data_IF_354153609262
#
_entry.id   IF_354153609262
#
_cell.length_a   1.000
_cell.length_b   1.000
_cell.length_c   1.000
_cell.angle_alpha   90.00
_cell.angle_beta   90.00
_cell.angle_gamma   90.00
#
_symmetry.space_group_name_H-M   'P 1'
#
loop_
_entity.id
_entity.type
_entity.pdbx_description
1 polymer ?
#
# COMPACT_ATOMS: atom_id res chain seq x y z
N UNK A 1 15.62 -19.42 -40.71
CA UNK A 1 14.95 -19.34 -39.30
C UNK A 1 15.60 -18.24 -38.07
N UNK A 2 15.17 -16.58 -38.08
CA UNK A 2 15.48 -15.75 -37.53
C UNK A 2 14.51 -15.14 -36.40
N UNK A 3 13.67 -16.01 -35.99
CA UNK A 3 12.87 -15.82 -35.28
C UNK A 3 13.44 -16.27 -33.65
N UNK A 4 13.91 -17.01 -33.67
CA UNK A 4 14.13 -17.64 -32.25
C UNK A 4 15.30 -17.23 -31.57
N UNK A 5 16.48 -16.59 -31.99
CA UNK A 5 17.74 -15.75 -31.41
C UNK A 5 17.06 -14.39 -30.98
N UNK A 6 15.80 -14.14 -31.28
CA UNK A 6 16.01 -13.43 -30.56
C UNK A 6 15.19 -12.88 -28.72
N UNK A 7 14.41 -14.46 -28.84
CA UNK A 7 14.16 -14.62 -27.38
C UNK A 7 14.93 -14.77 -26.44
N UNK A 8 15.71 -15.54 -26.93
CA UNK A 8 17.32 -15.52 -26.20
C UNK A 8 18.32 -14.57 -26.08
N UNK A 9 17.98 -13.68 -26.52
CA UNK A 9 18.75 -12.36 -26.34
C UNK A 9 18.10 -11.32 -25.19
N UNK A 10 16.62 -11.11 -24.84
CA UNK A 10 16.21 -10.51 -24.45
C UNK A 10 15.80 -11.05 -22.39
N UNK A 11 17.29 -12.18 -22.00
CA UNK A 11 16.85 -11.99 -20.50
C UNK A 11 17.27 -11.06 -20.25
N UNK A 12 17.08 -9.82 -20.80
CA UNK A 12 17.26 -8.77 -19.73
C UNK A 12 15.64 -8.39 -19.25
N UNK A 13 15.04 -8.93 -18.98
CA UNK A 13 13.54 -8.35 -18.26
C UNK A 13 13.89 -7.91 -16.94
N UNK A 14 14.07 -6.82 -17.22
CA UNK A 14 14.54 -5.96 -15.88
C UNK A 14 13.71 -6.33 -14.30
N UNK A 15 14.58 -6.03 -13.46
CA UNK A 15 13.85 -7.08 -11.94
C UNK A 15 12.58 -6.27 -11.92
N UNK A 16 11.68 -6.96 -11.28
CA UNK A 16 9.98 -6.49 -10.72
C UNK A 16 9.93 -5.05 -9.81
N UNK A 17 10.68 -4.42 -10.36
CA UNK A 17 10.59 -3.08 -9.33
C UNK A 17 9.16 -2.64 -9.75
N UNK A 18 8.38 -2.96 -8.84
CA UNK A 18 6.95 -2.57 -8.78
C UNK A 18 6.30 -1.62 -7.54
N UNK A 19 6.60 -0.21 -8.24
CA UNK A 19 5.94 0.55 -7.18
C UNK A 19 5.44 0.60 -6.85
N UNK A 20 3.63 0.21 -7.37
CA UNK A 20 2.43 -0.74 -6.22
C UNK A 20 2.87 -1.20 -5.25
N UNK A 21 3.58 -2.41 -5.08
CA UNK A 21 4.06 -3.46 -4.14
C UNK A 21 5.21 -2.74 -3.04
N UNK A 22 5.91 -1.77 -3.61
CA UNK A 22 6.73 -0.82 -2.86
C UNK A 22 5.56 -0.19 -1.74
N UNK A 23 4.63 0.85 -2.05
CA UNK A 23 4.27 1.34 -1.59
C UNK A 23 2.96 0.77 -0.34
N UNK A 24 2.55 -0.80 -1.12
CA UNK A 24 1.63 -1.61 -0.19
C UNK A 24 2.59 -1.88 1.19
N UNK A 25 3.49 -2.36 0.87
CA UNK A 25 4.32 -3.07 1.97
C UNK A 25 4.84 -1.68 2.84
N UNK A 26 4.99 -0.25 2.11
CA UNK A 26 5.30 0.91 3.07
C UNK A 26 3.97 0.88 4.31
N UNK A 27 2.98 1.09 3.56
CA UNK A 27 1.73 1.28 3.93
C UNK A 27 1.55 -0.19 5.41
N UNK A 28 1.49 -1.27 4.99
CA UNK A 28 2.12 -2.41 6.02
C UNK A 28 2.87 -1.91 7.32
N UNK A 29 3.93 -1.66 6.65
CA UNK A 29 5.22 -0.93 7.80
C UNK A 29 4.39 -0.16 8.93
N UNK A 30 3.48 0.43 8.30
CA UNK A 30 3.38 1.39 8.87
C UNK A 30 2.34 1.51 9.75
N UNK A 31 1.45 0.22 9.43
CA UNK A 31 -0.05 -0.45 9.82
C UNK A 31 0.81 -1.06 11.20
N UNK A 32 1.28 -1.59 11.05
CA UNK A 32 2.13 -2.68 12.36
C UNK A 32 2.66 -1.55 12.98
N UNK A 33 3.57 -0.77 12.65
CA UNK A 33 4.04 0.20 13.76
C UNK A 33 3.19 1.57 14.14
N UNK A 34 2.19 1.45 13.76
CA UNK A 34 1.36 2.71 14.43
C UNK A 34 0.24 1.53 15.34
N UNK A 35 -0.90 0.79 14.62
CA UNK A 35 -1.38 -0.24 15.63
C UNK A 35 -0.80 -1.25 16.28
N UNK A 36 -1.07 -1.45 17.30
CA UNK A 36 -0.70 -2.44 18.24
C UNK A 36 -1.29 -3.92 18.19
N UNK A 37 -2.09 -4.26 17.39
CA UNK A 37 -2.99 -5.48 17.33
C UNK A 37 -3.26 -5.84 15.91
N UNK A 38 -3.26 -7.16 15.57
CA UNK A 38 -3.86 -7.40 14.44
C UNK A 38 -5.36 -7.10 14.39
N UNK A 39 -5.99 -7.07 15.60
CA UNK A 39 -7.75 -6.92 15.61
C UNK A 39 -8.06 -5.17 15.32
N UNK A 40 -6.62 -4.35 15.74
CA UNK A 40 -6.83 -2.69 15.48
C UNK A 40 -6.76 -2.72 13.83
N UNK A 41 -5.62 -3.37 13.58
CA UNK A 41 -5.58 -3.41 11.88
C UNK A 41 -6.98 -3.41 11.27
N UNK A 42 -7.00 -4.62 11.41
CA UNK A 42 -8.59 -4.91 10.77
C UNK A 42 -9.48 -4.23 11.30
N UNK A 43 -9.87 -3.40 12.54
CA UNK A 43 -11.05 -2.84 12.39
C UNK A 43 -10.79 -1.24 11.42
N UNK A 44 -9.22 -1.01 11.52
CA UNK A 44 -8.87 0.48 10.96
C UNK A 44 -9.37 -0.02 9.36
N UNK A 45 -8.72 -1.03 8.91
CA UNK A 45 -8.86 -1.02 7.51
C UNK A 45 -10.50 -1.57 6.78
N UNK A 46 -11.43 -2.05 7.96
CA UNK A 46 -12.80 -1.94 7.29
C UNK A 46 -13.63 -0.86 8.07
N UNK A 47 -13.39 -0.31 8.42
CA UNK A 47 -14.56 0.69 9.24
C UNK A 47 -14.05 2.08 7.99
N UNK A 48 -15.33 2.63 8.07
CA UNK A 48 -15.13 4.07 7.48
C UNK A 48 -14.11 5.05 8.64
N UNK A 49 -13.47 5.68 7.82
CA UNK A 49 -12.76 6.89 8.60
C UNK A 49 -12.97 8.22 7.65
N UNK A 50 -13.33 9.23 8.77
CA UNK A 50 -13.27 10.80 8.60
C UNK A 50 -12.60 10.97 8.15
N UNK A 51 -10.87 11.00 8.67
CA UNK A 51 -10.55 12.03 7.98
C UNK A 51 -10.07 11.62 6.17
N UNK A 52 -10.63 10.04 5.97
CA UNK A 52 -11.16 9.85 4.29
C UNK A 52 -12.13 9.96 4.01
N UNK A 53 -12.96 10.66 4.41
CA UNK A 53 -14.42 11.20 3.60
C UNK A 53 -15.29 10.01 4.19
N UNK A 54 -15.27 9.20 5.07
CA UNK A 54 -16.32 8.18 5.16
C UNK A 54 -16.24 6.98 4.71
N UNK A 55 -14.89 6.94 4.04
CA UNK A 55 -15.01 5.62 3.27
C UNK A 55 -13.70 4.53 4.10
N UNK A 56 -13.47 3.35 3.60
CA UNK A 56 -12.76 2.46 4.47
C UNK A 56 -11.36 2.26 3.65
N UNK A 57 -10.33 2.58 4.17
CA UNK A 57 -9.00 2.49 4.25
C UNK A 57 -8.52 1.25 3.14
N UNK A 58 -9.22 -0.24 3.21
CA UNK A 58 -9.12 -0.76 2.28
C UNK A 58 -9.71 -0.70 1.14
N UNK A 59 -10.82 0.13 0.64
CA UNK A 59 -11.48 0.92 -0.59
C UNK A 59 -9.88 1.64 -1.16
N UNK A 60 -9.84 2.27 -0.77
CA UNK A 60 -8.16 3.46 -1.12
C UNK A 60 -7.28 2.37 -1.33
N UNK A 61 -6.80 0.81 -0.40
CA UNK A 61 -5.58 0.37 -1.36
C UNK A 61 -5.96 -0.46 -2.21
N UNK A 62 -7.27 -1.47 -2.69
CA UNK A 62 -7.80 -1.85 -3.56
C UNK A 62 -7.56 -0.91 -4.92
N UNK A 63 -7.99 0.46 -4.80
CA UNK A 63 -7.79 1.54 -6.24
C UNK A 63 -6.58 2.05 -6.41
N UNK A 64 -5.44 1.37 -5.23
CA UNK A 64 -4.35 1.69 -6.00
C UNK A 64 -4.00 3.38 -5.05
N UNK A 65 -4.45 3.93 -4.09
CA UNK A 65 -4.74 5.24 -4.36
C UNK A 65 -4.11 5.17 -2.68
N UNK A 66 -2.52 5.04 -2.48
CA UNK A 66 -2.16 4.73 -1.25
C UNK A 66 -1.96 6.16 -0.40
N UNK A 67 -1.94 7.23 -0.72
CA UNK A 67 -1.15 8.25 -0.33
C UNK A 67 -2.08 9.15 0.79
N UNK A 68 -3.47 9.03 0.52
CA UNK A 68 -4.35 9.35 1.79
C UNK A 68 -4.30 7.99 3.23
N UNK A 69 -4.05 6.94 2.92
CA UNK A 69 -3.71 6.19 3.88
C UNK A 69 -2.35 6.28 4.55
N UNK A 70 -1.68 6.20 3.95
CA UNK A 70 -0.16 6.89 4.28
C UNK A 70 -0.23 7.88 5.26
N UNK A 71 -0.86 9.19 4.59
CA UNK A 71 -1.06 10.30 5.36
C UNK A 71 -1.90 10.22 6.46
N UNK A 72 -2.84 9.71 6.29
CA UNK A 72 -4.00 9.36 7.65
C UNK A 72 -3.14 8.45 9.08
N UNK A 73 -2.40 7.16 8.24
CA UNK A 73 -1.63 6.83 9.61
C UNK A 73 -0.64 7.21 10.14
N UNK A 74 0.20 8.36 9.38
CA UNK A 74 1.63 9.12 10.11
C UNK A 74 0.62 10.18 10.86
N UNK A 75 -0.82 10.85 10.81
CA UNK A 75 -1.05 11.46 12.14
C UNK A 75 -1.39 10.84 13.20
N UNK A 76 -1.82 9.75 12.84
CA UNK A 76 -2.19 8.75 14.28
C UNK A 76 -0.99 8.42 14.75
N UNK A 77 0.14 8.21 14.19
CA UNK A 77 1.55 8.16 14.59
C UNK A 77 1.58 9.34 15.36
N UNK A 78 1.70 10.24 14.68
CA UNK A 78 2.46 11.46 15.56
C UNK A 78 1.25 12.17 16.87
N UNK A 79 -0.03 11.47 16.95
CA UNK A 79 -0.63 11.88 17.90
C UNK A 79 -1.64 12.81 17.56
N UNK A 80 -2.07 13.50 15.90
CA UNK A 80 -2.01 14.66 15.93
C UNK A 80 -3.48 14.25 15.27
N UNK A 81 -4.55 14.45 16.16
CA UNK A 81 -5.92 14.07 15.67
C UNK A 81 -6.53 15.06 15.23
N UNK A 82 -7.20 15.76 14.13
CA UNK A 82 -7.95 16.97 14.90
C UNK A 82 -9.28 16.73 14.75
#
# INVERSE_FOLDING_TARGET
SRTAHRWLRNRQTQPRHNPKLQRLQRVVELLIDTLSTERAIQEYLNHPNPSLGGETPIAFLTRGDFDPVEADLQSIREGVYV
#
